data_IF_610907425105
#
_entry.id   IF_610907425105
#
_cell.length_a   1.000
_cell.length_b   1.000
_cell.length_c   1.000
_cell.angle_alpha   90.00
_cell.angle_beta   90.00
_cell.angle_gamma   90.00
#
_symmetry.space_group_name_H-M   'P 1'
#
loop_
_entity.id
_entity.type
_entity.pdbx_description
1 polymer ?
#
# COMPACT_ATOMS: atom_id res chain seq x y z
N UNK A 1 -16.90 -6.04 -0.65
CA UNK A 1 -17.89 -6.17 -0.98
C UNK A 1 -18.17 -7.48 -2.14
N UNK A 2 -19.41 -8.22 -2.27
CA UNK A 2 -19.50 -10.03 -2.79
C UNK A 2 -19.48 -9.69 -4.40
N UNK A 3 -18.43 -9.82 -5.17
CA UNK A 3 -18.43 -10.12 -6.46
C UNK A 3 -19.75 -10.98 -6.39
N UNK A 4 -20.17 -10.51 -7.80
CA UNK A 4 -21.80 -11.28 -7.65
C UNK A 4 -21.56 -12.72 -8.65
N UNK A 5 -20.93 -13.56 -8.26
CA UNK A 5 -20.47 -14.65 -8.75
C UNK A 5 -20.53 -15.95 -7.81
N UNK A 6 -21.06 -16.92 -8.32
CA UNK A 6 -21.07 -18.14 -7.99
C UNK A 6 -20.20 -18.76 -6.53
N UNK A 7 -20.42 -18.67 -5.61
CA UNK A 7 -19.80 -19.65 -4.62
C UNK A 7 -20.37 -21.02 -3.88
N UNK A 8 -18.98 -22.34 -3.80
CA UNK A 8 -18.93 -23.32 -3.50
C UNK A 8 -19.07 -23.41 -2.08
N UNK A 9 -19.43 -24.34 -1.03
CA UNK A 9 -19.25 -24.46 0.07
C UNK A 9 -17.99 -25.68 0.22
N UNK A 10 -16.96 -25.05 0.64
CA UNK A 10 -15.99 -26.23 0.71
C UNK A 10 -16.07 -26.79 2.55
N UNK A 11 -16.39 -27.86 2.92
CA UNK A 11 -16.64 -28.42 3.75
C UNK A 11 -15.82 -29.70 3.70
N UNK A 12 -14.94 -29.67 4.87
CA UNK A 12 -13.94 -31.11 5.13
C UNK A 12 -13.48 -31.10 6.52
N UNK A 13 -13.43 -31.98 6.90
CA UNK A 13 -12.57 -32.22 8.29
C UNK A 13 -11.25 -31.78 8.93
N UNK A 14 -10.93 -31.29 7.47
CA UNK A 14 -8.90 -30.95 7.46
C UNK A 14 -9.12 -29.30 7.51
N UNK A 15 -9.85 -28.48 6.80
CA UNK A 15 -10.02 -27.51 6.50
C UNK A 15 -11.24 -26.28 7.08
N UNK A 16 -11.43 -25.40 8.15
CA UNK A 16 -12.62 -24.61 8.55
C UNK A 16 -13.06 -24.62 6.81
N UNK A 17 -14.64 -24.33 7.47
CA UNK A 17 -15.60 -24.53 6.54
C UNK A 17 -15.40 -22.90 5.64
N UNK A 18 -15.24 -22.69 4.49
CA UNK A 18 -15.07 -21.35 3.56
C UNK A 18 -16.17 -21.52 2.38
N UNK A 19 -16.56 -20.25 1.98
CA UNK A 19 -17.17 -20.21 0.76
C UNK A 19 -16.02 -19.95 -0.07
N UNK A 20 -15.93 -20.54 -1.63
CA UNK A 20 -14.92 -20.33 -2.06
C UNK A 20 -15.62 -19.84 -3.82
N UNK A 21 -15.09 -19.23 -4.52
CA UNK A 21 -15.51 -18.77 -6.05
C UNK A 21 -15.66 -20.15 -6.51
N UNK A 22 -16.75 -20.55 -7.15
CA UNK A 22 -16.92 -21.28 -8.43
C UNK A 22 -15.84 -21.59 -9.83
N UNK A 23 -15.61 -20.43 -9.94
CA UNK A 23 -14.63 -19.73 -10.84
C UNK A 23 -14.03 -18.45 -10.49
N UNK A 24 -12.79 -18.26 -10.87
CA UNK A 24 -11.98 -17.17 -10.69
C UNK A 24 -11.80 -16.07 -11.81
N UNK A 25 -12.72 -16.68 -12.40
CA UNK A 25 -12.78 -15.71 -14.53
C UNK A 25 -13.01 -14.10 -13.94
N UNK A 26 -14.08 -13.89 -13.03
CA UNK A 26 -14.87 -12.76 -12.99
C UNK A 26 -14.33 -12.39 -11.37
N UNK A 27 -13.33 -12.54 -10.52
CA UNK A 27 -12.74 -11.88 -9.41
C UNK A 27 -11.40 -11.16 -9.99
N UNK A 28 -11.14 -10.46 -9.70
CA UNK A 28 -10.03 -9.10 -9.60
C UNK A 28 -8.63 -10.38 -8.97
N UNK A 29 -7.68 -10.41 -10.10
CA UNK A 29 -7.04 -11.61 -9.64
C UNK A 29 -6.14 -10.67 -7.97
N UNK A 30 -6.39 -9.37 -8.14
CA UNK A 30 -5.71 -8.73 -7.02
C UNK A 30 -6.30 -8.67 -5.94
N UNK A 31 -7.33 -9.25 -5.42
CA UNK A 31 -8.49 -9.39 -4.42
C UNK A 31 -7.44 -10.32 -3.32
N UNK A 32 -6.93 -9.56 -2.03
CA UNK A 32 -5.99 -10.12 -0.73
C UNK A 32 -6.78 -9.96 0.07
N UNK A 33 -6.55 -11.07 1.09
CA UNK A 33 -7.16 -10.72 2.64
C UNK A 33 -6.81 -9.67 3.06
N UNK A 34 -7.79 -8.35 2.91
CA UNK A 34 -7.67 -7.50 3.66
C UNK A 34 -7.36 -7.40 5.39
N UNK A 35 -6.46 -6.59 5.69
CA UNK A 35 -5.75 -6.48 7.00
C UNK A 35 -6.59 -5.21 7.73
N UNK A 36 -6.80 -5.22 9.11
CA UNK A 36 -7.41 -4.16 9.96
C UNK A 36 -7.01 -2.55 9.39
N UNK A 37 -5.36 -2.95 9.45
CA UNK A 37 -4.68 -1.93 9.07
C UNK A 37 -5.60 -0.99 7.56
N UNK A 38 -5.29 -2.31 6.85
CA UNK A 38 -5.63 -1.49 5.21
C UNK A 38 -7.06 -1.05 5.05
N UNK A 39 -8.14 -1.45 5.75
CA UNK A 39 -9.42 -1.26 5.91
C UNK A 39 -9.53 0.18 6.98
N UNK A 40 -8.95 0.92 7.73
CA UNK A 40 -8.81 1.82 8.31
C UNK A 40 -8.17 2.74 7.26
N UNK A 41 -7.05 2.58 6.69
CA UNK A 41 -6.46 3.41 5.71
C UNK A 41 -7.29 3.58 4.64
N UNK A 42 -8.81 2.75 4.17
CA UNK A 42 -9.35 3.03 3.56
C UNK A 42 -10.41 3.90 4.02
N UNK A 43 -11.15 3.40 5.29
CA UNK A 43 -12.04 4.40 5.91
C UNK A 43 -12.05 6.44 5.98
N UNK A 44 -10.58 6.41 5.61
CA UNK A 44 -10.28 7.76 5.63
C UNK A 44 -10.82 8.47 4.51
N UNK A 45 -11.18 7.68 3.49
CA UNK A 45 -11.31 8.24 2.04
C UNK A 45 -13.40 8.50 2.01
N UNK A 46 -14.00 8.96 1.11
CA UNK A 46 -14.94 8.98 1.09
C UNK A 46 -15.54 7.73 0.62
N UNK A 47 -16.78 7.01 0.70
CA UNK A 47 -17.15 5.69 0.01
C UNK A 47 -17.39 5.88 -1.34
N UNK A 48 -17.77 6.65 -1.94
CA UNK A 48 -17.60 6.66 -3.44
C UNK A 48 -15.85 6.76 -4.17
N UNK A 49 -15.39 6.68 -3.49
CA UNK A 49 -13.75 6.97 -3.98
C UNK A 49 -13.25 5.31 -3.39
N UNK A 50 -13.74 4.70 -2.59
CA UNK A 50 -13.12 3.81 -2.25
C UNK A 50 -13.55 2.66 -3.18
N UNK A 51 -12.61 1.51 -3.56
CA UNK A 51 -12.96 0.55 -4.08
C UNK A 51 -13.82 0.83 -5.52
N UNK A 52 -12.66 1.78 -6.20
CA UNK A 52 -13.21 1.66 -7.14
C UNK A 52 -12.65 0.98 -8.43
N UNK A 53 -13.82 1.20 -9.46
CA UNK A 53 -13.62 -0.21 -10.35
C UNK A 53 -12.74 1.02 -11.53
N UNK A 54 -11.79 0.43 -12.18
CA UNK A 54 -11.70 0.89 -14.01
C UNK A 54 -11.19 -0.54 -14.30
N UNK A 55 -12.04 0.11 -16.10
CA UNK A 55 -12.32 -1.14 -16.66
C UNK A 55 -11.14 -0.20 -18.59
N UNK A 56 -10.19 -1.59 -18.60
CA UNK A 56 -9.28 -1.33 -19.86
C UNK A 56 -10.27 -0.90 -21.03
N UNK A 57 -10.19 0.09 -21.75
CA UNK A 57 -10.85 -0.06 -22.62
C UNK A 57 -10.11 -0.62 -24.20
N UNK A 58 -9.55 -1.31 -23.87
CA UNK A 58 -8.76 -2.17 -25.41
C UNK A 58 -8.96 -3.45 -24.51
N UNK A 59 -8.54 -4.14 -23.61
CA UNK A 59 -8.82 -5.72 -23.13
C UNK A 59 -10.28 -5.90 -22.66
N UNK A 60 -10.33 -4.53 -22.29
CA UNK A 60 -12.43 -5.09 -20.86
C UNK A 60 -11.83 -5.45 -20.07
N UNK A 61 -10.25 -5.48 -19.38
CA UNK A 61 -10.13 -6.39 -18.26
C UNK A 61 -10.36 -5.28 -16.41
N UNK A 62 -10.99 -5.70 -15.91
CA UNK A 62 -11.47 -4.75 -14.75
C UNK A 62 -10.86 -5.02 -13.30
N UNK A 63 -10.27 -3.82 -12.80
CA UNK A 63 -9.20 -3.77 -11.81
C UNK A 63 -10.12 -3.11 -10.79
N UNK A 64 -10.04 -3.04 -9.12
CA UNK A 64 -10.56 -2.21 -8.20
C UNK A 64 -9.33 -2.00 -7.76
N UNK A 65 -9.15 -0.43 -7.53
CA UNK A 65 -8.52 0.12 -6.63
C UNK A 65 -9.09 0.66 -5.44
N UNK A 66 -8.06 0.09 -4.54
CA UNK A 66 -8.33 0.78 -3.37
C UNK A 66 -8.84 1.84 -3.30
N UNK A 67 -8.74 2.76 -3.77
CA UNK A 67 -9.07 4.74 -3.34
C UNK A 67 -8.57 5.10 -4.59
N UNK A 68 -9.69 5.52 -5.11
CA UNK A 68 -9.41 6.94 -6.34
C UNK A 68 -9.70 7.96 -5.78
N UNK A 69 -8.22 8.96 -5.52
CA UNK A 69 -8.90 9.95 -4.88
C UNK A 69 -9.33 11.17 -5.49
N UNK A 70 -9.64 12.43 -5.15
CA UNK A 70 -10.53 13.77 -5.80
C UNK A 70 -9.46 14.62 -6.61
N UNK A 71 -7.86 14.01 -6.60
CA UNK A 71 -7.40 14.41 -7.62
C UNK A 71 -7.02 13.64 -8.83
N UNK A 72 -7.78 12.46 -8.61
CA UNK A 72 -7.39 11.85 -9.91
C UNK A 72 -6.08 10.78 -9.48
N UNK A 73 -5.59 10.44 -8.53
CA UNK A 73 -4.64 9.79 -7.72
C UNK A 73 -4.97 8.35 -7.32
N UNK A 74 -4.60 7.35 -8.15
CA UNK A 74 -4.66 5.98 -7.30
C UNK A 74 -4.20 5.89 -6.27
N UNK A 75 -4.67 5.18 -4.98
CA UNK A 75 -3.86 5.10 -3.53
C UNK A 75 -3.94 3.26 -3.63
N UNK A 76 -2.93 2.74 -3.37
CA UNK A 76 -3.06 1.44 -2.99
C UNK A 76 -2.26 0.64 -1.58
N UNK A 77 -3.35 0.43 -1.36
CA UNK A 77 -2.58 0.11 0.41
C UNK A 77 -1.83 -1.05 0.35
N UNK A 78 -0.69 -1.31 0.53
CA UNK A 78 0.04 -2.71 0.74
C UNK A 78 0.45 -3.67 2.29
N UNK A 79 -0.03 -4.35 2.56
CA UNK A 79 0.24 -4.76 4.15
C UNK A 79 1.38 -6.44 3.38
N UNK A 80 0.59 -7.34 2.36
CA UNK A 80 1.34 -8.50 2.48
C UNK A 80 2.61 -8.65 1.28
N UNK A 81 3.11 -9.13 1.27
CA UNK A 81 4.02 -9.35 0.10
C UNK A 81 3.78 -9.61 -1.23
N UNK A 82 3.94 -8.36 -2.19
CA UNK A 82 3.14 -8.47 -3.27
C UNK A 82 4.68 -8.86 -4.01
N UNK A 83 4.75 -9.49 -5.53
CA UNK A 83 5.89 -10.36 -6.18
C UNK A 83 6.18 -8.44 -7.18
N UNK A 84 7.10 -8.81 -7.66
CA UNK A 84 7.54 -7.56 -8.59
C UNK A 84 7.41 -7.55 -9.84
N UNK A 85 6.23 -8.64 -10.23
CA UNK A 85 5.64 -8.56 -11.35
C UNK A 85 4.07 -8.27 -11.13
N UNK A 86 3.77 -8.46 -9.69
CA UNK A 86 2.22 -7.73 -9.67
C UNK A 86 2.57 -5.99 -9.32
N UNK A 87 3.50 -5.84 -8.37
CA UNK A 87 3.91 -4.31 -8.83
C UNK A 87 3.42 -3.73 -10.19
N UNK A 88 4.48 -4.25 -10.71
CA UNK A 88 4.66 -3.78 -12.04
C UNK A 88 3.18 -3.78 -13.03
N UNK A 89 2.45 -5.25 -12.87
CA UNK A 89 1.53 -4.80 -13.54
C UNK A 89 0.26 -3.80 -13.23
N UNK A 90 0.28 -3.64 -11.97
CA UNK A 90 -0.55 -2.53 -11.15
C UNK A 90 0.15 -0.93 -11.89
N UNK A 91 1.08 -0.79 -11.43
CA UNK A 91 1.70 0.52 -11.95
C UNK A 91 1.42 0.73 -13.30
N UNK A 92 1.59 0.16 -14.02
CA UNK A 92 1.72 -0.20 -15.56
C UNK A 92 0.22 0.50 -15.71
N UNK A 93 -1.16 -0.31 -15.10
CA UNK A 93 -2.34 0.00 -15.29
C UNK A 93 -3.04 1.12 -14.80
N UNK A 94 -2.41 1.87 -13.75
CA UNK A 94 -3.07 2.87 -13.40
C UNK A 94 -2.71 4.05 -14.03
N UNK A 95 -1.53 3.79 -14.07
CA UNK A 95 -0.55 5.23 -14.30
C UNK A 95 -0.13 6.44 -13.14
N UNK A 96 -1.33 7.03 -12.74
CA UNK A 96 -0.99 8.08 -12.33
C UNK A 96 -1.66 7.35 -10.27
N UNK A 97 -0.70 7.03 -10.05
CA UNK A 97 -0.45 5.70 -8.68
C UNK A 97 -0.13 6.02 -7.62
N UNK A 98 0.38 5.99 -6.53
CA UNK A 98 0.75 6.44 -5.18
C UNK A 98 0.63 4.91 -4.33
N UNK A 99 1.82 4.27 -3.50
CA UNK A 99 1.52 3.06 -2.55
C UNK A 99 1.93 3.58 -1.21
N UNK A 100 1.23 3.10 -0.43
CA UNK A 100 0.96 3.14 1.17
C UNK A 100 1.03 2.40 1.48
N UNK A 101 2.28 1.61 2.24
CA UNK A 101 3.03 0.39 2.65
C UNK A 101 2.82 0.58 4.28
N UNK A 102 2.44 -0.85 4.53
CA UNK A 102 2.63 -1.18 6.35
C UNK A 102 3.68 -1.64 6.41
N UNK A 103 4.95 -0.69 6.99
CA UNK A 103 5.85 -0.67 7.40
C UNK A 103 5.86 -1.53 9.29
N UNK A 104 5.03 -1.27 9.78
CA UNK A 104 4.80 -1.66 11.39
C UNK A 104 4.30 -3.28 11.50
N UNK A 105 4.83 -4.26 10.12
CA UNK A 105 4.35 -5.41 10.52
C UNK A 105 4.89 -6.31 11.52
N UNK A 106 5.96 -5.96 12.25
CA UNK A 106 6.98 -6.44 13.15
C UNK A 106 6.43 -5.11 14.01
N UNK A 107 6.18 -5.09 15.30
CA UNK A 107 6.80 -4.29 16.49
C UNK A 107 8.16 -3.91 16.32
N UNK A 108 9.49 -4.65 15.94
CA UNK A 108 11.06 -3.99 15.99
C UNK A 108 11.13 -3.19 14.56
N UNK A 109 10.27 -3.40 13.77
CA UNK A 109 10.89 -2.61 12.41
C UNK A 109 10.41 -1.06 12.70
N UNK A 110 9.52 -0.18 13.49
CA UNK A 110 9.27 0.83 14.44
C UNK A 110 10.83 1.26 14.80
N UNK A 111 10.93 0.09 15.88
CA UNK A 111 12.13 0.69 16.40
C UNK A 111 13.73 0.41 15.61
N UNK A 112 13.77 -0.46 14.80
CA UNK A 112 14.99 -0.57 13.75
C UNK A 112 14.86 1.19 13.08
N UNK A 113 13.75 1.34 12.23
CA UNK A 113 13.82 2.85 11.51
C UNK A 113 13.93 3.67 12.33
N UNK A 114 13.08 4.00 13.69
CA UNK A 114 13.44 5.11 14.40
C UNK A 114 14.86 5.07 14.56
N UNK A 115 15.87 3.76 14.87
CA UNK A 115 17.25 3.94 15.43
C UNK A 115 18.35 4.37 14.13
N UNK A 116 17.45 4.13 12.74
CA UNK A 116 18.27 4.24 11.57
C UNK A 116 18.02 5.45 11.13
N UNK A 117 16.95 7.03 11.52
CA UNK A 117 16.75 8.29 11.19
C UNK A 117 18.03 8.98 11.61
N UNK A 118 18.39 9.90 11.03
CA UNK A 118 19.34 10.96 11.04
C UNK A 118 18.92 12.25 10.01
N UNK A 119 19.18 13.30 10.92
CA UNK A 119 19.19 14.82 10.33
C UNK A 119 19.91 14.49 8.27
N UNK A 120 18.89 15.11 7.92
CA UNK A 120 19.32 15.38 6.34
C UNK A 120 20.54 16.60 6.61
N UNK A 121 21.54 17.15 5.43
CA UNK A 121 21.94 18.03 5.46
C UNK A 121 21.10 19.45 4.37
N UNK A 122 20.34 18.71 4.43
CA UNK A 122 18.70 19.59 3.89
C UNK A 122 17.99 20.86 4.82
N UNK A 123 18.11 21.86 4.13
CA UNK A 123 17.25 22.76 4.95
C UNK A 123 15.66 22.82 5.05
N UNK A 124 14.89 21.45 4.57
CA UNK A 124 13.85 20.86 4.50
C UNK A 124 13.85 20.04 5.66
N UNK A 125 13.16 20.23 6.84
CA UNK A 125 13.34 19.67 8.39
C UNK A 125 12.22 18.27 8.51
N UNK A 126 11.85 18.33 7.13
CA UNK A 126 11.13 17.23 6.94
C UNK A 126 11.66 16.14 6.17
N UNK A 127 13.16 16.07 5.78
CA UNK A 127 13.93 15.21 4.95
C UNK A 127 14.70 14.87 5.91
N UNK A 128 14.97 13.68 5.95
CA UNK A 128 16.07 12.72 6.40
C UNK A 128 16.58 11.51 6.00
N UNK A 129 18.40 11.34 6.90
CA UNK A 129 18.27 10.35 5.81
C UNK A 129 17.92 9.00 6.54
N UNK A 130 18.15 8.00 6.36
CA UNK A 130 18.14 6.63 6.92
C UNK A 130 19.43 5.39 6.50
N UNK A 131 19.67 4.72 7.71
CA UNK A 131 20.12 3.88 7.45
C UNK A 131 19.64 2.56 7.79
N UNK A 132 19.22 1.68 7.20
CA UNK A 132 18.13 0.41 7.45
C UNK A 132 18.72 -0.49 8.10
N UNK A 133 19.04 -0.74 9.52
CA UNK A 133 19.55 -2.31 10.12
C UNK A 133 18.82 -3.11 10.32
N UNK A 134 17.53 -3.17 9.77
CA UNK A 134 16.37 -4.04 9.65
C UNK A 134 17.02 -5.70 9.27
N UNK A 135 16.92 -6.52 9.05
CA UNK A 135 17.27 -7.79 8.50
C UNK A 135 15.72 -8.06 7.61
N UNK A 136 15.05 -7.16 7.19
CA UNK A 136 13.86 -7.44 6.54
C UNK A 136 14.23 -6.46 5.15
N UNK A 137 13.65 -7.61 4.37
CA UNK A 137 13.70 -7.02 2.73
C UNK A 137 12.51 -5.57 2.29
N UNK A 138 12.41 -4.51 3.50
CA UNK A 138 11.06 -3.45 3.41
C UNK A 138 11.69 -2.95 2.55
N UNK A 139 12.65 -1.96 2.24
CA UNK A 139 13.18 -0.78 1.58
C UNK A 139 13.22 -1.71 -0.14
N UNK A 140 14.37 -2.56 0.24
CA UNK A 140 15.03 -3.22 -0.78
C UNK A 140 13.40 -3.87 -1.77
N UNK A 141 12.30 -4.50 -1.42
CA UNK A 141 11.20 -4.34 -1.91
C UNK A 141 10.67 -3.68 -2.73
N UNK A 142 10.74 -2.41 -2.14
CA UNK A 142 10.03 -1.01 -3.03
C UNK A 142 10.86 -0.23 -4.01
N UNK A 143 12.23 -0.36 -3.68
CA UNK A 143 13.05 0.07 -4.62
C UNK A 143 12.56 0.28 -6.54
N UNK A 144 12.35 -0.72 -6.03
CA UNK A 144 12.08 -1.03 -7.90
C UNK A 144 10.52 -0.38 -8.57
N UNK A 145 10.19 0.21 -7.17
CA UNK A 145 8.82 0.75 -7.59
C UNK A 145 9.08 2.04 -8.63
N UNK A 146 8.18 2.24 -9.65
CA UNK A 146 8.34 3.35 -10.42
C UNK A 146 7.19 4.23 -10.11
N UNK A 147 6.65 4.71 -9.01
CA UNK A 147 5.79 5.13 -8.84
C UNK A 147 6.07 5.94 -7.31
N UNK A 148 5.08 6.77 -6.21
CA UNK A 148 6.09 7.36 -4.87
C UNK A 148 5.34 6.30 -3.82
N UNK A 149 6.14 5.76 -3.17
CA UNK A 149 5.95 4.82 -2.11
C UNK A 149 6.09 5.46 -0.78
N UNK A 150 5.03 5.66 0.00
CA UNK A 150 4.74 5.92 1.43
C UNK A 150 4.78 4.68 2.31
N UNK A 151 5.66 4.64 3.42
CA UNK A 151 5.82 3.52 4.97
C UNK A 151 4.98 4.30 5.93
N UNK A 152 3.90 3.52 6.64
CA UNK A 152 3.38 4.06 7.50
C UNK A 152 3.67 2.94 8.63
N UNK A 153 4.57 3.39 9.61
CA UNK A 153 4.98 2.51 11.07
C UNK A 153 4.53 2.68 12.32
N UNK A 154 2.73 3.08 11.71
CA UNK A 154 2.04 3.18 13.18
C UNK A 154 1.96 4.83 14.02
N UNK A 155 2.56 5.46 13.54
CA UNK A 155 2.90 6.84 14.14
C UNK A 155 2.12 7.89 13.79
N UNK A 156 2.36 9.45 13.85
CA UNK A 156 1.40 10.23 13.43
C UNK A 156 1.84 10.89 11.40
N UNK A 157 2.92 9.86 10.87
CA UNK A 157 3.82 10.37 10.03
C UNK A 157 3.76 9.06 9.01
N UNK A 158 3.57 9.39 7.88
CA UNK A 158 4.13 8.20 6.63
C UNK A 158 5.46 9.07 5.80
N UNK A 159 5.99 7.88 5.82
CA UNK A 159 7.11 7.92 5.58
C UNK A 159 7.40 7.91 3.91
N UNK A 160 7.76 9.00 2.95
CA UNK A 160 8.05 9.00 1.13
C UNK A 160 9.52 8.56 1.46
N UNK A 161 9.45 7.26 0.75
CA UNK A 161 10.73 6.92 -0.32
C UNK A 161 11.81 7.86 -1.01
N UNK A 162 12.48 8.84 -0.88
CA UNK A 162 12.85 9.39 -1.87
C UNK A 162 14.33 8.83 -2.86
N UNK A 163 14.85 8.10 -2.04
CA UNK A 163 15.82 6.77 -2.53
C UNK A 163 16.22 6.01 -1.53
N UNK A 164 16.91 5.05 -2.43
CA UNK A 164 17.64 4.28 -1.30
C UNK A 164 18.70 3.36 -2.09
N UNK A 165 19.49 3.04 -1.34
CA UNK A 165 20.55 2.55 -2.08
C UNK A 165 20.80 1.05 -1.50
N UNK A 166 20.74 -0.11 -1.68
CA UNK A 166 20.59 -1.03 -1.51
C UNK A 166 22.15 -1.90 -0.68
N UNK A 167 22.95 -1.36 -1.55
CA UNK A 167 24.53 -1.96 -1.50
C UNK A 167 25.06 -1.07 0.29
N UNK A 168 24.47 0.14 0.09
CA UNK A 168 24.78 0.41 1.40
C UNK A 168 23.94 0.73 2.76
N UNK A 169 23.03 0.43 2.44
CA UNK A 169 21.70 0.29 3.21
C UNK A 169 21.07 1.66 3.45
N UNK A 170 21.55 2.77 2.79
CA UNK A 170 21.35 4.21 3.10
C UNK A 170 20.18 4.91 2.00
N UNK A 171 19.60 5.75 2.52
CA UNK A 171 18.36 6.19 1.82
C UNK A 171 18.15 7.72 2.29
N UNK A 172 17.09 8.34 1.53
CA UNK A 172 16.20 9.56 2.15
C UNK A 172 14.71 9.13 1.89
N UNK A 173 14.15 9.75 3.34
CA UNK A 173 12.83 9.49 3.24
C UNK A 173 12.52 11.25 3.89
N UNK A 174 11.07 11.18 3.37
CA UNK A 174 10.51 12.69 3.79
C UNK A 174 9.07 12.46 4.44
N UNK A 175 9.28 12.75 5.69
CA UNK A 175 8.11 12.77 6.38
C UNK A 175 6.94 13.49 5.96
N UNK A 176 5.77 13.03 5.95
CA UNK A 176 4.44 14.02 6.38
C UNK A 176 3.33 13.48 7.24
N UNK A 177 2.78 14.44 7.67
CA UNK A 177 2.06 13.85 8.75
C UNK A 177 0.35 13.65 8.12
N UNK A 178 0.26 12.53 8.09
CA UNK A 178 -1.16 11.56 8.04
C UNK A 178 -2.32 12.15 7.97
N UNK A 179 -2.50 13.18 8.78
CA UNK A 179 -3.76 14.44 8.67
C UNK A 179 -3.71 14.98 7.10
N UNK A 180 -2.51 15.74 7.11
CA UNK A 180 -2.08 15.84 5.90
C UNK A 180 -2.30 15.61 4.55
N UNK A 181 -1.74 14.32 4.80
CA UNK A 181 -1.37 13.13 3.74
C UNK A 181 -2.79 13.15 3.03
N UNK A 182 -3.71 12.63 4.19
CA UNK A 182 -4.81 11.92 3.86
C UNK A 182 -5.99 13.28 3.26
N UNK A 183 -5.83 14.27 4.04
CA UNK A 183 -6.59 15.75 3.59
C UNK A 183 -6.29 16.17 1.92
N UNK A 184 -5.16 16.01 1.54
CA UNK A 184 -4.56 16.38 0.64
C UNK A 184 -5.46 15.53 -0.72
N UNK A 185 -5.47 14.05 -0.66
CA UNK A 185 -5.54 13.23 -1.12
C UNK A 185 -7.47 13.77 -1.26
N UNK A 186 -8.13 14.31 -0.72
CA UNK A 186 -9.24 14.28 -0.64
C UNK A 186 -10.07 13.47 0.59
N UNK A 187 -9.53 12.76 1.09
CA UNK A 187 -9.86 12.29 2.73
C UNK A 187 -9.52 12.89 3.91
N UNK A 188 -10.80 12.47 4.83
CA UNK A 188 -10.91 12.96 6.57
C UNK A 188 -10.16 11.96 7.11
N UNK A 189 -9.26 12.77 8.07
CA UNK A 189 -8.66 12.25 9.18
C UNK A 189 -9.30 12.62 10.33
N UNK A 190 -9.66 10.96 10.81
CA UNK A 190 -10.13 11.35 12.68
C UNK A 190 -9.03 10.87 13.65
N UNK A 191 -8.63 11.46 14.89
CA UNK A 191 -7.82 10.85 15.48
C UNK A 191 -8.48 9.83 16.54
#
# INVERSE_FOLDING_TARGET
MCCNSDVIAKCGNFKVHHWAHKSKVHCDPWWDNESEWHRHWKSYFPVSNQEYIFTDTETGERHVADVFSSKGVVIEFQSYAISPQEMNARESFYKKMIWVVNGAKRQSDLFIFNQGLSASNSDDPCLHEITWFGRGKLFHKWIGSTKHVYFDFGGEYVWHLIKFNHGERKGLVKSYRKDKFVRFFGGTYYD
#
